data_IF_848486941545
#
_entry.id   IF_848486941545
#
_cell.length_a   1.000
_cell.length_b   1.000
_cell.length_c   1.000
_cell.angle_alpha   90.00
_cell.angle_beta   90.00
_cell.angle_gamma   90.00
#
_symmetry.space_group_name_H-M   'P 1'
#
loop_
_entity.id
_entity.type
_entity.pdbx_description
1 polymer ?
#
# COMPACT_ATOMS: atom_id res chain seq x y z
N UNK A 1 -2.01 -5.88 9.40
CA UNK A 1 -0.82 -5.25 9.72
C UNK A 1 -0.17 -6.11 10.85
N UNK A 2 0.75 -6.62 11.14
CA UNK A 2 0.89 -6.97 12.77
C UNK A 2 0.81 -5.99 13.52
N UNK A 3 0.17 -6.57 15.06
CA UNK A 3 0.16 -5.92 16.23
C UNK A 3 1.06 -5.93 17.06
N UNK A 4 1.21 -5.40 18.33
CA UNK A 4 2.19 -5.09 19.39
C UNK A 4 2.39 -6.33 20.26
N UNK A 5 1.86 -7.24 19.60
CA UNK A 5 1.49 -8.70 20.34
C UNK A 5 2.45 -9.46 19.08
N UNK A 6 3.04 -9.44 18.40
CA UNK A 6 3.82 -9.76 17.16
C UNK A 6 2.79 -10.78 16.30
N UNK A 7 1.45 -11.05 16.59
CA UNK A 7 0.80 -11.12 15.85
C UNK A 7 0.21 -11.43 14.54
N UNK A 8 0.32 -12.33 13.60
CA UNK A 8 -0.49 -12.01 12.11
C UNK A 8 -1.64 -11.54 11.90
N UNK A 9 -2.19 -10.72 11.13
CA UNK A 9 -3.54 -10.63 10.91
C UNK A 9 -4.40 -12.07 10.69
N UNK A 10 -3.95 -12.81 9.98
CA UNK A 10 -4.11 -13.83 9.29
C UNK A 10 -2.94 -15.05 9.87
N UNK A 11 -3.03 -15.99 10.00
CA UNK A 11 -2.24 -16.96 10.22
C UNK A 11 -1.63 -17.88 9.13
N UNK A 12 -2.36 -17.84 8.35
CA UNK A 12 -1.94 -18.51 7.15
C UNK A 12 -0.93 -17.71 5.98
N UNK A 13 -1.07 -16.50 6.48
CA UNK A 13 -0.52 -15.59 5.46
C UNK A 13 1.12 -15.75 6.07
N UNK A 14 1.86 -16.53 6.89
CA UNK A 14 3.01 -16.37 7.50
C UNK A 14 3.64 -16.58 6.26
N UNK A 15 3.83 -17.72 5.38
CA UNK A 15 4.25 -18.69 4.42
C UNK A 15 4.45 -17.72 3.33
N UNK A 16 3.12 -17.32 2.49
CA UNK A 16 3.37 -16.38 1.65
C UNK A 16 4.20 -15.08 2.30
N UNK A 17 3.91 -14.22 3.36
CA UNK A 17 4.91 -13.45 3.89
C UNK A 17 6.34 -13.48 3.81
N UNK A 18 6.61 -14.72 4.18
CA UNK A 18 8.46 -15.22 4.58
C UNK A 18 8.98 -15.15 2.81
N UNK A 19 8.00 -15.48 2.11
CA UNK A 19 8.29 -16.30 1.22
C UNK A 19 8.82 -14.52 -0.15
N UNK A 20 7.91 -13.47 0.29
CA UNK A 20 7.49 -12.35 -0.42
C UNK A 20 9.24 -11.52 0.32
N UNK A 21 9.05 -11.73 1.41
CA UNK A 21 10.38 -11.27 1.95
C UNK A 21 11.57 -11.59 1.49
N UNK A 22 11.65 -12.74 1.48
CA UNK A 22 13.01 -13.45 0.82
C UNK A 22 13.14 -13.28 -0.84
N UNK A 23 12.23 -12.62 -1.10
CA UNK A 23 12.54 -12.31 -2.97
C UNK A 23 12.81 -10.93 -2.82
N UNK A 24 13.39 -9.92 -2.24
CA UNK A 24 13.30 -8.59 -1.85
C UNK A 24 14.36 -7.88 -3.17
N UNK A 25 14.11 -8.15 -4.25
CA UNK A 25 15.18 -7.71 -5.43
C UNK A 25 13.95 -6.99 -6.25
N UNK A 26 12.84 -7.48 -5.82
CA UNK A 26 11.42 -6.42 -6.76
C UNK A 26 11.57 -4.92 -5.91
N UNK A 27 11.51 -4.21 -6.85
CA UNK A 27 11.10 -2.91 -6.94
C UNK A 27 9.52 -2.71 -7.26
N UNK A 28 8.54 -4.13 -7.40
CA UNK A 28 6.65 -3.82 -7.23
C UNK A 28 7.24 -5.74 -7.83
N UNK A 29 6.23 -5.92 -7.09
CA UNK A 29 5.22 -6.92 -6.29
C UNK A 29 3.81 -7.24 -6.08
N UNK A 30 3.68 -8.42 -7.36
CA UNK A 30 1.99 -8.56 -7.36
C UNK A 30 1.70 -9.71 -6.34
N UNK A 31 0.88 -9.13 -5.72
CA UNK A 31 0.29 -10.04 -5.02
C UNK A 31 -1.16 -10.49 -5.23
N UNK A 32 -1.01 -11.51 -6.07
CA UNK A 32 -2.38 -12.41 -6.71
C UNK A 32 -3.07 -13.53 -5.93
N UNK A 33 -4.20 -14.12 -5.65
CA UNK A 33 -4.55 -15.17 -5.22
C UNK A 33 -6.56 -14.92 -5.20
N UNK A 34 -7.15 -15.63 -4.90
CA UNK A 34 -8.66 -16.14 -5.05
C UNK A 34 -8.69 -15.04 -4.07
N UNK A 35 -10.10 -14.45 -4.42
CA UNK A 35 -10.70 -13.43 -3.45
C UNK A 35 -11.11 -13.53 -2.06
N UNK A 36 -10.79 -12.74 -1.07
CA UNK A 36 -11.08 -13.04 0.69
C UNK A 36 -10.30 -13.42 1.17
N UNK A 37 -8.43 -13.78 0.21
CA UNK A 37 -7.86 -14.98 1.46
C UNK A 37 -6.46 -13.83 2.13
N UNK A 38 -6.83 -13.11 2.09
CA UNK A 38 -6.31 -11.94 2.95
C UNK A 38 -5.26 -10.85 2.31
N UNK A 39 -5.40 -11.16 0.65
CA UNK A 39 -4.24 -10.04 -0.38
C UNK A 39 -3.90 -8.58 0.55
N UNK A 40 -5.03 -8.34 0.70
CA UNK A 40 -4.45 -6.79 1.46
C UNK A 40 -3.84 -6.66 2.86
N UNK A 41 -4.31 -7.34 3.36
CA UNK A 41 -3.63 -7.59 5.44
C UNK A 41 -2.26 -8.07 4.29
N UNK A 42 -1.80 -9.15 3.49
CA UNK A 42 -0.43 -9.38 3.08
C UNK A 42 0.24 -8.48 2.68
N UNK A 43 -0.33 -7.62 1.72
CA UNK A 43 -0.12 -6.21 1.33
C UNK A 43 0.51 -5.11 2.09
N UNK A 44 -0.43 -5.29 3.51
CA UNK A 44 0.03 -3.98 4.69
C UNK A 44 1.06 -4.74 5.12
N UNK A 45 0.93 -6.13 5.44
CA UNK A 45 2.02 -6.54 6.56
C UNK A 45 3.49 -6.46 5.80
N UNK A 46 3.40 -6.89 4.32
CA UNK A 46 5.12 -6.75 4.07
C UNK A 46 5.12 -5.22 3.65
N UNK A 47 4.25 -4.27 3.58
CA UNK A 47 4.49 -2.73 3.66
C UNK A 47 5.07 -2.48 5.06
N UNK A 48 4.35 -3.16 6.18
CA UNK A 48 4.55 -3.20 7.80
C UNK A 48 6.38 -3.34 7.76
N UNK A 49 6.40 -4.52 7.34
CA UNK A 49 8.29 -5.23 7.53
C UNK A 49 8.82 -4.19 6.54
N UNK A 50 9.10 -4.08 5.59
CA UNK A 50 9.92 -2.80 4.91
C UNK A 50 10.38 -1.87 5.57
N UNK A 51 8.78 -0.86 6.06
CA UNK A 51 9.34 0.36 7.09
C UNK A 51 9.54 -0.02 8.35
N UNK A 52 9.52 -1.11 9.04
CA UNK A 52 10.23 -1.91 10.05
C UNK A 52 11.42 -1.33 10.19
N UNK A 53 12.09 -0.78 11.54
CA UNK A 53 13.22 -0.90 12.17
C UNK A 53 13.79 -1.47 12.79
N UNK A 54 12.83 -2.54 13.12
CA UNK A 54 14.27 -4.20 13.79
C UNK A 54 14.84 -4.61 12.26
N UNK A 55 15.98 -5.29 13.43
CA UNK A 55 16.66 -6.00 12.43
C UNK A 55 15.88 -7.47 11.63
N UNK A 56 16.38 -8.38 10.65
CA UNK A 56 16.08 -9.33 10.52
C UNK A 56 16.57 -10.40 11.47
N UNK A 57 15.85 -11.42 11.51
CA UNK A 57 15.05 -11.65 11.08
C UNK A 57 13.46 -11.21 11.40
N UNK A 58 13.67 -10.58 12.59
CA UNK A 58 12.10 -10.31 13.56
C UNK A 58 11.32 -8.76 13.09
N UNK A 59 11.20 -8.27 11.51
CA UNK A 59 10.24 -7.97 10.67
C UNK A 59 9.17 -8.84 9.78
N UNK A 60 8.03 -8.40 10.22
CA UNK A 60 7.61 -6.80 11.41
C UNK A 60 7.74 -7.25 12.50
N UNK A 61 8.22 -6.10 13.46
CA UNK A 61 8.29 -6.43 14.60
C UNK A 61 6.73 -6.14 15.99
N UNK A 62 6.15 -5.32 14.83
CA UNK A 62 4.98 -4.79 15.78
C UNK A 62 5.01 -3.93 16.56
N UNK A 63 6.23 -3.30 16.96
CA UNK A 63 6.47 -2.58 18.49
C UNK A 63 7.53 -1.35 18.20
N UNK A 64 8.10 -1.31 17.32
CA UNK A 64 9.13 0.20 16.76
C UNK A 64 7.95 1.26 16.21
N UNK A 65 8.80 2.42 16.35
CA UNK A 65 8.04 3.50 15.94
C UNK A 65 7.34 3.80 14.68
N UNK A 66 7.93 3.06 13.56
CA UNK A 66 7.75 2.65 12.20
C UNK A 66 6.06 1.96 12.27
N UNK A 67 5.94 0.61 12.50
CA UNK A 67 5.20 -0.45 13.17
C UNK A 67 4.09 0.07 13.50
N UNK A 68 4.35 1.32 14.57
CA UNK A 68 2.99 1.93 15.19
C UNK A 68 2.66 3.00 14.50
N UNK A 69 3.28 3.39 13.61
CA UNK A 69 2.65 4.64 12.73
C UNK A 69 1.67 3.95 11.40
N UNK A 70 2.42 2.53 11.21
CA UNK A 70 1.59 1.74 10.32
C UNK A 70 0.05 0.88 10.58
N UNK A 71 0.31 0.80 12.16
CA UNK A 71 -0.88 0.17 12.95
C UNK A 71 -1.47 1.64 12.96
N UNK A 72 -1.22 2.92 12.89
CA UNK A 72 -2.31 4.24 13.21
C UNK A 72 -2.60 4.56 11.71
N UNK A 73 -2.25 4.16 10.91
CA UNK A 73 -2.57 4.12 9.43
C UNK A 73 -1.83 5.77 8.83
N UNK A 74 -1.19 6.06 9.82
CA UNK A 74 -0.17 7.47 9.71
C UNK A 74 1.25 7.53 9.14
N UNK A 75 1.69 6.82 8.68
CA UNK A 75 3.34 6.56 8.27
C UNK A 75 3.47 7.52 7.06
N UNK A 76 4.81 8.03 7.34
CA UNK A 76 5.11 8.96 5.98
C UNK A 76 5.39 8.59 5.01
N UNK A 77 6.18 7.30 4.68
CA UNK A 77 6.72 6.68 3.84
C UNK A 77 5.58 5.78 3.46
N UNK A 78 4.41 5.34 3.99
CA UNK A 78 3.52 4.76 3.34
C UNK A 78 2.27 5.22 2.90
N UNK A 79 1.73 4.99 1.18
CA UNK A 79 0.98 5.61 0.62
C UNK A 79 -0.20 4.19 -0.22
N UNK A 80 -1.24 4.33 0.67
CA UNK A 80 -2.37 3.09 0.66
C UNK A 80 -3.23 3.64 -0.47
N UNK A 81 -3.73 3.01 -1.77
CA UNK A 81 -4.49 3.51 -2.92
C UNK A 81 -5.45 2.23 -2.55
N UNK A 82 -6.62 2.61 -2.21
CA UNK A 82 -8.09 2.09 -2.26
C UNK A 82 -9.40 2.97 -2.78
N UNK A 83 -9.86 2.10 -3.96
CA UNK A 83 -11.15 2.89 -4.54
C UNK A 83 -12.21 3.73 -3.01
N UNK A 84 -12.72 4.62 -3.48
CA UNK A 84 -12.87 5.59 -2.77
C UNK A 84 -14.57 4.21 -2.16
N UNK A 85 -15.25 3.80 -3.09
CA UNK A 85 -16.43 2.73 -3.11
C UNK A 85 -15.39 1.57 -1.67
N UNK A 86 -14.12 1.46 -1.44
CA UNK A 86 -13.43 0.22 -0.16
C UNK A 86 -12.97 1.26 0.54
N UNK A 87 -12.73 2.57 0.66
CA UNK A 87 -12.43 3.04 1.88
C UNK A 87 -13.24 2.92 3.03
N UNK A 88 -14.08 2.93 3.41
CA UNK A 88 -15.06 2.82 4.79
C UNK A 88 -14.55 1.18 5.06
N UNK A 89 -15.35 0.23 4.20
CA UNK A 89 -15.42 -1.34 4.89
C UNK A 89 -13.60 -1.96 4.76
N UNK A 90 -12.49 -0.69 4.36
CA UNK A 90 -11.33 -1.49 4.30
C UNK A 90 -10.72 -0.77 5.95
N UNK A 91 -11.28 0.50 6.55
CA UNK A 91 -11.50 1.23 7.00
C UNK A 91 -10.09 2.16 6.83
N UNK A 92 -9.52 2.37 5.38
CA UNK A 92 -8.54 3.40 5.17
C UNK A 92 -9.01 4.43 4.50
N UNK A 93 -8.90 5.83 4.79
CA UNK A 93 -8.75 6.45 4.56
C UNK A 93 -7.66 7.07 3.69
N UNK A 94 -8.07 7.79 2.24
CA UNK A 94 -7.19 7.82 1.24
C UNK A 94 -6.30 8.99 1.21
N UNK A 95 -4.91 9.36 0.98
CA UNK A 95 -4.07 10.09 1.01
C UNK A 95 -4.79 11.52 0.83
N UNK A 96 -5.81 11.89 -0.02
CA UNK A 96 -6.54 13.34 -0.68
C UNK A 96 -7.69 13.68 0.31
N UNK A 97 -7.93 13.39 1.47
CA UNK A 97 -9.40 13.76 2.28
C UNK A 97 -8.59 14.51 3.30
N UNK A 98 -7.42 14.96 3.02
CA UNK A 98 -7.27 16.32 3.93
C UNK A 98 -6.79 17.46 3.03
N UNK A 99 -7.37 17.88 2.38
CA UNK A 99 -7.23 19.14 1.59
C UNK A 99 -8.15 19.74 0.11
N UNK A 100 -8.94 19.28 -0.07
CA UNK A 100 -10.32 20.16 -1.12
C UNK A 100 -11.05 19.72 -0.67
N UNK A 101 -11.87 21.43 0.23
CA UNK A 101 -13.35 21.55 0.82
C UNK A 101 -14.55 20.97 -0.26
N UNK A 102 -14.97 19.95 0.09
CA UNK A 102 -16.33 19.63 -0.53
C UNK A 102 -17.45 20.74 0.06
N UNK A 103 -17.55 21.50 -1.06
CA UNK A 103 -18.32 22.94 -1.19
C UNK A 103 -18.00 23.26 -2.21
N UNK A 104 -19.14 21.97 -3.00
CA UNK A 104 -19.76 22.79 -4.09
C UNK A 104 -20.94 20.96 -4.86
N UNK A 105 -22.19 21.39 -4.66
CA UNK A 105 -23.07 20.54 -5.42
C UNK A 105 -23.57 19.44 -4.81
N UNK A 106 -24.86 19.86 -4.35
CA UNK A 106 -25.79 19.10 -3.74
C UNK A 106 -26.02 18.08 -4.71
N UNK A 107 -25.07 16.72 -4.83
CA UNK A 107 -25.80 15.71 -5.21
C UNK A 107 -24.84 14.57 -4.55
N UNK A 108 -25.92 13.59 -4.06
CA UNK A 108 -25.02 12.25 -3.66
C UNK A 108 -24.56 11.45 -4.72
N UNK A 109 -23.23 12.28 -4.71
CA UNK A 109 -22.41 11.29 -6.12
C UNK A 109 -21.94 9.98 -5.69
N UNK A 110 -21.87 8.72 -5.74
CA UNK A 110 -21.75 7.63 -5.73
C UNK A 110 -20.79 7.31 -5.69
N UNK A 111 -19.93 6.89 -4.47
CA UNK A 111 -18.11 6.76 -4.70
C UNK A 111 -17.51 5.75 -5.82
N UNK A 112 -16.52 6.29 -6.21
CA UNK A 112 -15.82 5.31 -7.51
C UNK A 112 -15.28 3.84 -6.98
N UNK A 113 -15.59 3.50 -7.63
CA UNK A 113 -15.71 1.97 -7.87
C UNK A 113 -13.99 1.56 -8.29
N UNK A 114 -13.22 2.51 -9.20
CA UNK A 114 -12.12 2.88 -9.59
C UNK A 114 -11.10 3.67 -8.91
N UNK A 115 -9.76 2.93 -9.07
CA UNK A 115 -8.62 3.75 -8.78
C UNK A 115 -8.40 5.08 -9.69
N UNK A 116 -8.44 6.11 -9.08
CA UNK A 116 -8.24 7.30 -10.04
C UNK A 116 -7.09 7.81 -10.65
N UNK A 117 -6.62 8.07 -11.69
CA UNK A 117 -5.62 8.27 -12.61
C UNK A 117 -4.79 9.48 -11.99
N UNK A 118 -5.62 10.66 -10.95
CA UNK A 118 -4.84 11.28 -10.04
C UNK A 118 -4.27 10.74 -8.91
N UNK A 119 -5.45 10.06 -7.83
CA UNK A 119 -4.25 9.13 -7.36
C UNK A 119 -3.19 8.41 -7.48
N UNK A 120 -3.24 7.81 -8.45
CA UNK A 120 -1.84 7.61 -9.14
C UNK A 120 -0.71 8.04 -9.21
N UNK A 121 -1.16 9.28 -9.81
CA UNK A 121 -0.44 10.25 -10.18
C UNK A 121 0.08 11.01 -8.93
N UNK A 122 -0.50 11.11 -7.99
CA UNK A 122 0.13 11.34 -6.59
C UNK A 122 1.08 10.27 -6.12
N UNK A 123 1.02 9.14 -5.96
CA UNK A 123 1.50 7.57 -5.68
C UNK A 123 3.14 7.90 -6.40
N UNK A 124 2.74 8.43 -8.14
CA UNK A 124 3.79 8.52 -8.28
C UNK A 124 5.09 9.62 -7.84
N UNK A 125 4.26 10.82 -7.77
CA UNK A 125 4.77 11.90 -7.28
C UNK A 125 5.78 11.42 -5.58
N UNK A 126 4.83 11.05 -4.94
CA UNK A 126 5.02 10.08 -3.55
C UNK A 126 6.28 9.53 -3.43
N UNK A 127 6.33 8.65 -4.70
CA UNK A 127 7.74 7.76 -4.57
C UNK A 127 8.77 8.11 -5.02
N UNK A 128 9.24 9.15 -5.22
CA UNK A 128 10.15 9.95 -6.09
C UNK A 128 10.11 10.63 -4.59
N UNK A 129 9.64 11.09 -3.88
CA UNK A 129 10.06 12.18 -2.88
C UNK A 129 10.97 10.96 -2.30
N UNK A 130 12.08 12.31 -0.82
CA UNK A 130 13.07 11.43 -0.16
C UNK A 130 12.17 10.75 0.90
N UNK A 131 12.73 9.41 1.65
CA UNK A 131 11.87 8.71 2.90
C UNK A 131 12.19 9.66 3.73
N UNK A 132 11.13 10.18 4.68
CA UNK A 132 11.45 10.17 6.11
C UNK A 132 11.88 9.74 7.06
N UNK A 133 12.19 8.49 7.16
CA UNK A 133 13.07 7.37 8.11
C UNK A 133 13.69 6.71 7.56
N UNK A 134 14.24 7.11 6.55
CA UNK A 134 15.53 6.39 5.50
C UNK A 134 15.19 4.58 4.93
N UNK A 135 14.00 4.19 5.25
CA UNK A 135 13.98 2.95 4.86
C UNK A 135 13.11 2.77 3.52
N UNK A 136 12.86 3.69 2.48
CA UNK A 136 12.40 3.80 1.33
C UNK A 136 11.18 4.09 1.48
N UNK A 137 10.13 4.26 0.31
CA UNK A 137 8.91 4.21 0.10
C UNK A 137 8.39 3.53 0.18
N UNK A 138 6.96 3.16 0.53
CA UNK A 138 6.05 2.02 0.00
C UNK A 138 4.53 2.32 -0.67
N UNK A 139 4.25 2.18 -1.53
CA UNK A 139 2.67 2.28 -2.28
C UNK A 139 2.06 0.68 -2.21
N UNK A 140 0.74 0.81 -1.05
CA UNK A 140 0.26 -0.27 -1.95
C UNK A 140 -0.99 0.04 -2.24
N UNK A 141 -1.63 -0.32 -3.21
CA UNK A 141 -2.75 -0.83 -4.10
C UNK A 141 -3.55 -1.79 -4.70
N UNK A 142 -4.39 -1.25 -4.37
CA UNK A 142 -5.59 -2.92 -4.07
C UNK A 142 -7.26 -2.36 -4.36
N UNK A 143 -7.51 -3.15 -4.85
CA UNK A 143 -7.24 -4.16 -5.70
C UNK A 143 -6.63 -3.52 -6.97
N UNK A 144 -5.75 -4.05 -7.67
CA UNK A 144 -5.40 -3.64 -8.96
C UNK A 144 -5.81 -3.71 -10.18
N UNK A 145 -7.06 -4.68 -10.29
CA UNK A 145 -7.70 -4.80 -11.26
C UNK A 145 -8.74 -3.78 -11.20
N UNK A 146 -9.10 -2.62 -10.63
CA UNK A 146 -9.74 -1.58 -10.23
C UNK A 146 -9.05 -0.33 -11.09
N UNK A 147 -7.73 -0.76 -11.57
CA UNK A 147 -7.23 0.63 -12.07
C UNK A 147 -7.66 0.31 -13.72
N UNK A 148 -7.84 1.39 -14.45
CA UNK A 148 -8.05 1.69 -15.55
C UNK A 148 -7.02 1.76 -16.19
N UNK A 149 -7.15 1.09 -17.97
CA UNK A 149 -5.61 1.34 -18.77
C UNK A 149 -4.88 2.56 -18.14
N UNK A 150 -5.30 3.59 -18.24
CA UNK A 150 -4.45 5.13 -17.96
C UNK A 150 -3.91 5.22 -16.87
N UNK A 151 -4.38 4.73 -15.86
CA UNK A 151 -3.65 4.45 -14.47
C UNK A 151 -2.73 3.48 -14.63
N UNK A 152 -3.18 2.46 -15.14
CA UNK A 152 -1.99 1.10 -14.92
C UNK A 152 -0.37 1.58 -16.03
N UNK A 153 -0.76 2.14 -17.04
CA UNK A 153 0.46 2.61 -18.07
C UNK A 153 1.03 3.92 -17.33
N UNK A 154 0.14 4.76 -16.68
CA UNK A 154 1.03 5.63 -15.60
C UNK A 154 2.19 4.90 -14.66
N UNK A 155 1.60 3.94 -13.82
CA UNK A 155 2.19 3.10 -12.92
C UNK A 155 3.60 2.57 -13.93
N UNK A 156 3.26 1.97 -14.93
CA UNK A 156 4.28 0.74 -15.46
C UNK A 156 5.42 1.96 -16.09
N UNK A 157 5.36 3.12 -16.60
CA UNK A 157 6.13 3.92 -17.31
C UNK A 157 6.78 4.66 -15.90
N UNK A 158 6.74 4.65 -14.85
CA UNK A 158 7.47 5.24 -13.87
C UNK A 158 8.57 4.21 -13.10
N UNK A 159 8.41 2.69 -13.66
CA UNK A 159 9.05 1.95 -13.10
C UNK A 159 10.66 2.10 -13.91
N UNK A 160 10.84 3.02 -15.05
CA UNK A 160 12.06 3.03 -15.73
C UNK A 160 12.65 4.66 -15.46
N UNK A 161 12.01 5.11 -13.74
CA UNK A 161 12.50 6.96 -13.59
C UNK A 161 12.97 7.27 -12.34
N UNK A 162 12.90 5.78 -11.56
CA UNK A 162 13.13 5.53 -10.15
C UNK A 162 14.89 5.73 -10.02
N UNK A 163 15.80 6.41 -10.24
CA UNK A 163 16.90 6.99 -9.76
C UNK A 163 17.29 6.83 -8.01
N UNK A 164 17.80 5.94 -7.69
CA UNK A 164 18.54 5.64 -6.71
C UNK A 164 17.77 5.64 -5.07
N UNK A 165 16.52 5.61 -4.97
CA UNK A 165 15.65 5.64 -3.64
C UNK A 165 14.68 4.26 -3.89
N UNK A 166 15.39 3.62 -2.74
CA UNK A 166 14.13 2.49 -2.69
C UNK A 166 12.58 2.48 -2.70
N UNK A 167 11.55 3.02 -3.81
CA UNK A 167 10.29 3.07 -3.82
C UNK A 167 9.57 1.71 -4.16
N UNK A 168 9.15 0.92 -3.36
CA UNK A 168 8.51 -0.31 -3.45
C UNK A 168 7.03 0.04 -4.28
N UNK A 169 6.79 -0.71 -4.86
CA UNK A 169 5.02 -0.65 -5.51
C UNK A 169 4.32 -1.68 -5.07
N UNK A 170 3.32 -2.09 -4.84
CA UNK A 170 2.51 -3.50 -4.72
C UNK A 170 1.10 -2.87 -5.23
N UNK A 171 0.68 -3.85 -5.59
CA UNK A 171 -0.62 -4.28 -5.74
C UNK A 171 -0.56 -5.34 -5.55
N UNK A 172 -2.50 -5.30 -5.04
CA UNK A 172 -2.93 -6.87 -4.87
C UNK A 172 -4.09 -7.08 -5.92
N UNK A 173 -4.35 -8.01 -6.93
CA UNK A 173 -5.21 -8.76 -7.79
C UNK A 173 -6.02 -10.06 -7.19
N UNK A 174 -6.90 -10.12 -7.27
CA UNK A 174 -7.26 -11.60 -7.73
C UNK A 174 -7.90 -11.87 -9.34
N UNK A 175 -7.04 -12.96 -9.57
CA UNK A 175 -7.50 -13.96 -11.13
C UNK A 175 -9.09 -13.97 -11.11
N UNK A 176 -9.55 -13.63 -11.72
CA UNK A 176 -10.68 -14.41 -12.22
C UNK A 176 -10.45 -15.84 -12.71
#
# INVERSE_FOLDING_TARGET
VVGPDGALPLPWLEAPLRRALASQRAHALLVHGPQGVGQFELALTLAQAWLCEAAEPARPCGRCASCKLVQARSHPDLLVLVPEALRETLGWSGAGDEGEGAADAGGKRKPSKEIRVDEVRQAIAFAQTTSARGRGKVVVLHPAERMNGISANALLSTRRAAPGGSSRVFSSASPD
#
